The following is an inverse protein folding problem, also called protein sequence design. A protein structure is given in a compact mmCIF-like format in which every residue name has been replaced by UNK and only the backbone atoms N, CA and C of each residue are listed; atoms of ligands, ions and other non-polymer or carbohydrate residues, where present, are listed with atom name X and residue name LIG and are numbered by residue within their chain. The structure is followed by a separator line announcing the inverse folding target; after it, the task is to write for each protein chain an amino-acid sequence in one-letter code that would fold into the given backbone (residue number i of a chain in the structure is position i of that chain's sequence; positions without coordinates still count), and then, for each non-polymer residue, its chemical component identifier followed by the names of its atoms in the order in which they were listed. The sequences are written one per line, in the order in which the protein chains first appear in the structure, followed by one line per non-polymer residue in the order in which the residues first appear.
data_IF_279634898423
#
_entry.id   IF_279634898423
#
_cell.length_a   1.000
_cell.length_b   1.000
_cell.length_c   1.000
_cell.angle_alpha   90.00
_cell.angle_beta   90.00
_cell.angle_gamma   90.00
#
_symmetry.space_group_name_H-M   'P 1'
#
loop_
_entity.id
_entity.type
_entity.pdbx_description
1 polymer ?
#
# COMPACT_ATOMS: atom_id res chain seq x y z
N UNK A 1 53.54 -55.77 -12.58
CA UNK A 1 53.64 -56.55 -11.80
C UNK A 1 53.09 -55.67 -10.32
N UNK A 2 52.41 -56.35 -9.87
CA UNK A 2 52.33 -56.11 -8.56
C UNK A 2 51.44 -54.62 -8.09
N UNK A 3 50.03 -54.80 -8.30
CA UNK A 3 49.48 -54.77 -6.87
C UNK A 3 49.10 -54.83 -5.60
N UNK A 4 49.12 -54.80 -4.31
CA UNK A 4 47.91 -54.16 -4.07
C UNK A 4 47.69 -53.47 -2.93
N UNK A 5 46.84 -52.63 -2.50
CA UNK A 5 45.19 -52.38 -2.09
C UNK A 5 44.86 -51.39 -1.04
N UNK A 6 43.41 -51.59 -0.72
CA UNK A 6 43.52 -50.46 0.15
C UNK A 6 43.51 -49.05 0.67
N UNK A 7 42.88 -48.31 1.12
CA UNK A 7 40.74 -48.45 1.37
C UNK A 7 40.57 -46.95 1.86
N UNK A 8 39.05 -47.04 0.84
CA UNK A 8 38.22 -45.80 1.09
C UNK A 8 37.88 -44.49 1.33
N UNK A 9 36.96 -43.70 0.14
CA UNK A 9 37.25 -42.37 -0.36
C UNK A 9 36.53 -41.30 0.06
N UNK A 10 36.83 -40.11 -0.30
CA UNK A 10 36.42 -38.56 -0.31
C UNK A 10 35.44 -37.91 -1.29
N UNK A 11 34.31 -38.04 -0.58
CA UNK A 11 33.51 -37.00 -1.21
C UNK A 11 32.75 -36.71 -2.92
N UNK A 12 32.17 -37.58 -2.77
CA UNK A 12 30.75 -37.11 -4.64
C UNK A 12 30.50 -35.90 -4.15
N UNK A 13 31.10 -34.69 -4.74
CA UNK A 13 30.83 -32.97 -5.06
C UNK A 13 31.15 -32.24 -6.09
N UNK A 14 31.64 -33.30 -7.09
CA UNK A 14 32.44 -32.50 -8.57
C UNK A 14 32.46 -33.24 -9.52
N UNK A 15 30.93 -33.59 -10.09
CA UNK A 15 30.57 -33.76 -11.28
C UNK A 15 29.63 -33.98 -12.09
N UNK A 16 28.69 -32.82 -12.21
CA UNK A 16 27.34 -32.85 -12.66
C UNK A 16 26.98 -32.45 -13.91
N UNK A 17 26.93 -33.32 -15.11
CA UNK A 17 26.88 -32.66 -16.65
C UNK A 17 25.64 -31.80 -16.47
N UNK A 18 26.05 -30.52 -17.51
CA UNK A 18 25.48 -29.28 -17.80
C UNK A 18 23.93 -29.52 -18.99
N UNK A 19 23.54 -30.87 -19.21
CA UNK A 19 22.34 -31.24 -19.89
C UNK A 19 21.34 -31.67 -19.41
N UNK A 20 21.20 -31.82 -17.68
CA UNK A 20 19.86 -31.99 -17.53
C UNK A 20 19.12 -30.90 -16.43
N UNK A 21 19.63 -29.83 -16.36
CA UNK A 21 18.77 -28.71 -16.29
C UNK A 21 17.95 -27.76 -17.62
N UNK A 22 18.33 -28.39 -18.50
CA UNK A 22 17.59 -27.44 -19.79
C UNK A 22 16.02 -28.17 -20.19
N UNK A 23 15.87 -29.47 -19.52
CA UNK A 23 14.59 -29.96 -20.00
C UNK A 23 14.04 -30.37 -19.03
N UNK A 24 14.39 -29.65 -17.67
CA UNK A 24 13.33 -29.52 -16.34
C UNK A 24 11.96 -28.56 -16.66
N UNK A 25 13.28 -27.17 -16.93
CA UNK A 25 12.28 -26.11 -17.35
C UNK A 25 11.34 -25.75 -18.26
N UNK A 26 11.53 -26.73 -19.36
CA UNK A 26 10.37 -26.65 -20.42
C UNK A 26 8.95 -27.26 -20.20
N UNK A 27 8.75 -28.08 -19.16
CA UNK A 27 7.29 -28.87 -18.41
C UNK A 27 6.84 -28.54 -17.56
N UNK A 28 7.58 -27.24 -16.94
CA UNK A 28 6.73 -26.41 -15.52
C UNK A 28 5.54 -25.62 -15.71
N UNK A 29 5.92 -24.91 -16.89
CA UNK A 29 5.41 -23.96 -17.27
C UNK A 29 4.06 -24.52 -17.77
N UNK A 30 3.54 -25.71 -18.46
CA UNK A 30 2.53 -26.08 -18.63
C UNK A 30 1.53 -26.72 -17.72
N UNK A 31 1.87 -26.47 -16.41
CA UNK A 31 0.85 -26.85 -15.27
C UNK A 31 0.07 -25.58 -14.44
N UNK A 32 0.08 -24.60 -14.85
CA UNK A 32 -0.89 -23.36 -14.24
C UNK A 32 -2.29 -23.98 -15.30
N UNK A 33 -2.48 -24.61 -16.12
CA UNK A 33 -3.77 -24.56 -17.29
C UNK A 33 -4.73 -25.21 -16.17
N UNK A 34 -4.26 -26.38 -14.57
CA UNK A 34 -4.99 -27.77 -14.77
C UNK A 34 -5.79 -27.01 -13.13
N UNK A 35 -5.84 -26.24 -13.13
CA UNK A 35 -6.75 -25.56 -11.86
C UNK A 35 -7.89 -25.13 -12.57
N UNK A 36 -8.19 -25.12 -13.59
CA UNK A 36 -10.27 -24.76 -14.07
C UNK A 36 -11.01 -26.09 -13.58
N UNK A 37 -12.07 -25.73 -12.42
CA UNK A 37 -13.02 -26.76 -12.54
C UNK A 37 -14.14 -27.48 -13.63
N UNK A 38 -14.06 -28.22 -13.01
CA UNK A 38 -14.98 -29.42 -13.88
C UNK A 38 -16.34 -28.35 -14.35
N UNK A 39 -16.92 -27.82 -13.38
CA UNK A 39 -17.95 -27.08 -14.13
C UNK A 39 -17.94 -25.76 -15.12
N UNK A 40 -16.73 -25.19 -15.11
CA UNK A 40 -16.24 -23.84 -15.66
C UNK A 40 -15.74 -24.68 -17.60
N UNK A 41 -15.08 -25.65 -17.41
CA UNK A 41 -14.91 -26.17 -18.73
C UNK A 41 -16.40 -26.69 -19.55
N UNK A 42 -17.80 -26.88 -19.08
CA UNK A 42 -18.74 -27.36 -19.54
C UNK A 42 -19.47 -26.38 -20.05
N UNK A 43 -19.17 -24.87 -19.55
CA UNK A 43 -19.76 -23.70 -19.94
C UNK A 43 -18.92 -22.85 -21.43
N UNK A 44 -17.76 -23.62 -21.61
CA UNK A 44 -16.78 -22.63 -22.72
C UNK A 44 -17.34 -23.38 -23.87
N UNK A 45 -17.68 -24.75 -24.06
CA UNK A 45 -17.88 -25.38 -25.34
C UNK A 45 -19.19 -25.92 -25.02
N UNK A 46 -19.84 -24.31 -25.74
CA UNK A 46 -21.59 -24.36 -26.29
C UNK A 46 -21.19 -24.89 -27.87
N UNK A 47 -21.64 -26.09 -27.79
CA UNK A 47 -22.41 -26.60 -28.83
C UNK A 47 -21.31 -27.06 -30.11
N UNK A 48 -19.77 -27.47 -29.47
CA UNK A 48 -19.06 -28.03 -30.08
C UNK A 48 -19.03 -29.64 -30.10
N UNK A 49 -19.49 -30.23 -31.07
CA UNK A 49 -19.26 -31.68 -31.18
C UNK A 49 -18.18 -32.47 -31.12
N UNK A 50 -17.52 -32.98 -30.29
CA UNK A 50 -16.54 -34.13 -29.64
C UNK A 50 -16.83 -35.21 -30.22
N UNK A 51 -15.89 -35.66 -30.83
CA UNK A 51 -16.14 -37.68 -31.35
C UNK A 51 -16.29 -37.96 -30.16
N UNK A 52 -17.01 -38.73 -29.79
CA UNK A 52 -17.64 -40.07 -28.75
C UNK A 52 -16.36 -40.59 -28.44
N UNK A 53 -15.31 -40.65 -29.11
CA UNK A 53 -14.40 -42.23 -28.88
C UNK A 53 -13.48 -41.70 -28.14
N UNK A 54 -13.00 -40.62 -27.82
CA UNK A 54 -11.61 -39.79 -26.94
C UNK A 54 -11.78 -39.96 -25.54
N UNK A 55 -13.22 -40.30 -25.37
CA UNK A 55 -13.40 -40.34 -23.59
C UNK A 55 -12.49 -41.01 -23.17
N UNK A 56 -12.40 -42.49 -23.50
CA UNK A 56 -12.08 -43.75 -22.38
C UNK A 56 -10.44 -43.61 -22.06
N UNK A 57 -9.41 -42.67 -22.82
CA UNK A 57 -8.30 -43.04 -23.11
C UNK A 57 -7.77 -41.72 -21.78
N UNK A 58 -8.59 -40.68 -21.49
CA UNK A 58 -8.38 -39.63 -20.99
C UNK A 58 -8.13 -39.98 -19.10
N UNK A 59 -9.66 -40.47 -18.93
CA UNK A 59 -9.55 -41.15 -17.39
C UNK A 59 -8.52 -41.77 -16.92
N UNK A 60 -8.37 -42.96 -17.72
CA UNK A 60 -7.21 -44.04 -17.29
C UNK A 60 -5.44 -43.93 -16.82
N UNK A 61 -5.70 -42.47 -17.73
CA UNK A 61 -4.02 -42.14 -17.34
C UNK A 61 -4.45 -40.94 -15.82
N UNK A 62 -5.14 -40.33 -16.20
CA UNK A 62 -5.86 -39.14 -14.36
C UNK A 62 -5.28 -39.78 -13.49
N UNK A 63 -6.27 -41.11 -13.38
CA UNK A 63 -6.07 -41.77 -12.08
C UNK A 63 -4.95 -42.21 -11.50
N UNK A 64 -4.02 -42.72 -12.44
CA UNK A 64 -2.73 -43.21 -12.58
C UNK A 64 -1.77 -42.52 -11.68
N UNK A 65 -1.73 -40.65 -12.34
CA UNK A 65 -1.46 -39.71 -11.78
C UNK A 65 -1.39 -39.70 -10.08
N UNK A 66 -2.99 -39.59 -9.79
CA UNK A 66 -3.69 -39.16 -9.03
C UNK A 66 -3.04 -40.17 -7.48
N UNK A 67 -3.01 -42.08 -7.86
CA UNK A 67 -2.72 -42.79 -7.01
C UNK A 67 -0.73 -42.50 -6.48
N UNK A 68 -0.02 -41.89 -7.38
CA UNK A 68 1.37 -42.41 -7.19
C UNK A 68 1.28 -40.85 -6.77
N UNK A 69 1.17 -39.65 -7.06
CA UNK A 69 0.81 -38.43 -5.64
C UNK A 69 0.17 -39.03 -4.48
N UNK A 70 -0.47 -39.64 -4.46
CA UNK A 70 -0.77 -40.16 -2.94
C UNK A 70 -0.06 -41.03 -2.09
N UNK A 71 0.66 -41.90 -3.00
CA UNK A 71 1.27 -42.73 -2.57
C UNK A 71 2.71 -42.08 -1.74
N UNK A 72 3.24 -41.14 -2.69
CA UNK A 72 4.47 -40.50 -2.40
C UNK A 72 4.17 -39.47 -1.30
N UNK A 73 2.65 -38.83 -1.06
CA UNK A 73 2.62 -38.09 0.14
C UNK A 73 2.37 -38.90 1.59
N UNK A 74 2.24 -40.41 1.16
CA UNK A 74 1.93 -41.08 2.29
C UNK A 74 3.38 -41.91 3.03
N UNK A 75 4.11 -41.77 2.12
CA UNK A 75 5.52 -42.24 2.33
C UNK A 75 6.43 -41.07 2.95
N UNK A 76 6.15 -39.94 2.79
CA UNK A 76 6.60 -39.07 3.48
C UNK A 76 6.01 -38.42 4.77
N UNK A 77 5.20 -39.18 5.11
CA UNK A 77 4.04 -39.06 6.61
C UNK A 77 4.73 -40.01 7.24
N UNK A 78 5.46 -41.32 6.62
CA UNK A 78 5.66 -42.60 7.40
C UNK A 78 7.33 -42.22 7.67
N UNK A 79 7.94 -41.77 7.55
CA UNK A 79 9.52 -41.57 7.94
C UNK A 79 9.81 -41.29 9.27
N UNK A 80 10.55 -42.67 10.19
CA UNK A 80 10.50 -42.34 11.60
C UNK A 80 11.30 -41.17 11.71
N UNK A 81 11.10 -40.19 12.85
CA UNK A 81 12.29 -39.25 13.07
C UNK A 81 13.37 -39.70 14.26
N UNK A 82 14.48 -39.78 13.49
CA UNK A 82 15.64 -39.92 14.30
C UNK A 82 16.32 -39.16 13.99
N UNK A 83 16.47 -38.07 13.86
CA UNK A 83 17.06 -36.35 13.47
C UNK A 83 17.21 -35.70 14.72
N UNK A 84 18.66 -35.89 15.38
CA UNK A 84 18.92 -34.67 16.59
C UNK A 84 17.99 -33.22 16.38
N UNK A 85 17.45 -32.76 17.56
CA UNK A 85 16.81 -31.68 17.32
C UNK A 85 17.45 -30.60 16.86
N UNK A 86 17.21 -29.97 16.20
CA UNK A 86 17.56 -28.54 15.64
C UNK A 86 17.97 -27.74 16.90
N UNK A 87 19.10 -27.47 16.57
CA UNK A 87 20.04 -25.92 17.45
C UNK A 87 18.99 -24.97 17.99
N UNK A 88 18.47 -24.67 19.05
CA UNK A 88 17.33 -23.95 19.59
C UNK A 88 17.85 -22.03 19.05
N UNK A 89 16.69 -21.71 18.03
CA UNK A 89 17.45 -20.51 17.55
C UNK A 89 17.49 -19.15 19.03
N UNK A 90 18.47 -18.39 19.09
CA UNK A 90 18.50 -17.84 19.73
C UNK A 90 16.89 -16.52 19.62
N UNK A 91 16.61 -16.41 20.90
CA UNK A 91 15.35 -15.80 21.20
C UNK A 91 15.57 -14.23 20.24
N UNK A 92 14.53 -14.13 19.14
CA UNK A 92 14.89 -12.46 18.49
C UNK A 92 14.78 -11.46 19.14
N UNK A 93 14.18 -11.43 20.20
CA UNK A 93 13.95 -10.02 21.58
C UNK A 93 14.23 -10.40 22.51
N UNK A 94 14.19 -8.87 23.24
CA UNK A 94 14.75 -8.96 24.90
C UNK A 94 14.13 -8.12 25.40
N UNK A 95 13.68 -7.95 26.35
CA UNK A 95 13.15 -7.26 27.30
C UNK A 95 13.96 -7.19 28.82
N UNK A 96 13.99 -5.46 29.06
CA UNK A 96 14.54 -5.23 30.27
C UNK A 96 14.20 -4.41 30.81
N UNK A 97 14.87 -3.59 31.99
CA UNK A 97 14.73 -2.51 32.47
C UNK A 97 16.11 -1.34 32.21
N UNK A 98 16.18 -0.69 31.76
CA UNK A 98 17.33 0.54 31.40
C UNK A 98 18.28 0.73 32.04
N UNK A 99 19.58 -0.17 32.55
CA UNK A 99 20.37 0.08 33.17
C UNK A 99 20.97 1.10 33.24
N UNK A 100 20.95 2.13 32.67
CA UNK A 100 21.36 3.18 32.24
C UNK A 100 20.64 4.37 31.47
N UNK A 101 20.87 5.35 31.10
CA UNK A 101 20.36 6.79 30.14
C UNK A 101 21.32 6.53 28.72
N UNK A 102 22.31 5.43 28.44
CA UNK A 102 23.12 5.63 27.76
C UNK A 102 22.89 5.21 26.18
N UNK A 103 21.20 4.22 26.44
CA UNK A 103 20.66 3.51 25.09
C UNK A 103 19.89 4.55 24.20
N UNK A 104 19.98 4.71 23.19
CA UNK A 104 19.16 5.41 22.44
C UNK A 104 18.27 4.73 21.41
N UNK A 105 16.87 5.07 21.68
CA UNK A 105 15.86 3.80 20.54
C UNK A 105 16.07 4.13 19.36
N UNK A 106 15.92 2.98 18.57
CA UNK A 106 16.01 2.98 16.97
C UNK A 106 15.18 3.54 15.75
N UNK A 107 13.88 3.74 16.77
CA UNK A 107 12.97 4.26 15.72
C UNK A 107 12.11 6.01 16.09
N UNK A 108 13.13 5.93 17.42
CA UNK A 108 12.28 7.53 17.26
C UNK A 108 13.91 8.18 17.55
N UNK A 109 15.31 7.78 17.91
CA UNK A 109 16.41 8.45 18.01
C UNK A 109 16.41 9.59 19.82
N UNK A 110 15.55 9.41 19.72
CA UNK A 110 15.75 9.95 21.50
C UNK A 110 16.26 8.68 22.34
N UNK A 111 16.59 9.13 23.45
CA UNK A 111 17.52 8.38 24.64
C UNK A 111 16.28 7.77 25.82
N UNK A 112 16.26 6.41 25.50
CA UNK A 112 16.00 5.93 26.53
C UNK A 112 16.11 6.29 27.91
N UNK A 113 15.20 6.51 29.04
CA UNK A 113 15.57 7.00 30.41
C UNK A 113 16.22 5.89 31.19
N UNK A 114 17.21 5.75 32.20
CA UNK A 114 17.44 4.70 33.36
C UNK A 114 15.92 4.16 34.13
N UNK A 115 16.34 2.72 34.02
CA UNK A 115 14.79 1.98 34.82
C UNK A 115 13.59 2.06 33.91
N UNK A 116 13.82 2.62 32.36
CA UNK A 116 12.59 2.74 31.80
C UNK A 116 12.67 1.29 30.72
N UNK A 117 11.55 0.71 30.46
CA UNK A 117 11.41 -0.41 29.62
C UNK A 117 11.28 -0.43 28.60
N UNK A 118 12.39 -1.13 28.14
CA UNK A 118 12.44 -1.41 26.58
C UNK A 118 12.76 -2.52 25.92
N UNK A 119 12.68 -2.72 24.88
CA UNK A 119 12.42 -4.01 23.60
C UNK A 119 13.71 -3.91 23.05
N UNK A 120 14.55 -4.79 22.57
CA UNK A 120 16.02 -5.01 21.77
C UNK A 120 15.66 -6.08 21.35
N UNK A 121 15.59 -6.09 19.75
CA UNK A 121 16.11 -7.02 18.66
C UNK A 121 17.48 -7.23 18.60
N UNK A 122 17.63 -8.51 18.35
CA UNK A 122 19.05 -9.27 18.95
C UNK A 122 19.39 -10.00 17.46
N UNK A 123 20.77 -9.24 16.66
CA UNK A 123 21.22 -9.30 15.43
C UNK A 123 22.62 -10.01 15.30
N UNK A 124 22.75 -10.92 14.78
CA UNK A 124 24.29 -11.05 15.06
C UNK A 124 24.94 -10.43 13.92
N UNK A 125 26.28 -9.89 13.94
CA UNK A 125 26.89 -9.22 12.81
C UNK A 125 27.97 -10.23 12.37
N UNK A 126 28.16 -9.93 11.69
CA UNK A 126 29.39 -10.94 9.92
C UNK A 126 30.45 -10.72 10.93
N UNK A 127 30.67 -11.04 12.01
CA UNK A 127 32.03 -11.61 12.56
C UNK A 127 31.38 -12.63 14.20
N UNK A 128 30.21 -12.71 13.83
CA UNK A 128 29.41 -13.36 15.15
C UNK A 128 29.13 -12.89 16.19
N UNK A 129 29.20 -11.61 16.52
CA UNK A 129 28.66 -10.75 17.47
C UNK A 129 27.14 -10.05 17.95
N UNK A 130 26.31 -10.63 18.76
CA UNK A 130 25.56 -10.08 19.15
C UNK A 130 25.14 -8.87 19.05
N UNK A 131 24.40 -8.26 18.24
CA UNK A 131 23.88 -7.05 18.44
C UNK A 131 22.28 -6.49 19.09
N UNK A 132 22.46 -5.50 19.75
CA UNK A 132 20.91 -5.46 20.05
C UNK A 132 20.49 -4.35 19.94
N UNK A 133 19.18 -4.17 18.81
CA UNK A 133 18.99 -2.93 19.00
C UNK A 133 17.40 -1.84 19.60
N UNK A 134 18.16 -1.40 20.62
CA UNK A 134 17.15 -1.09 21.71
C UNK A 134 16.60 -0.03 20.53
N UNK A 135 14.84 -0.15 21.79
CA UNK A 135 13.39 0.92 21.38
C UNK A 135 12.69 1.15 22.80
N UNK A 136 12.03 2.11 22.86
CA UNK A 136 11.30 2.35 23.76
C UNK A 136 9.61 0.70 23.22
N UNK A 137 8.69 0.56 24.31
CA UNK A 137 7.97 -0.37 24.48
C UNK A 137 6.98 -0.09 22.67
N UNK A 138 6.26 1.32 22.79
CA UNK A 138 5.46 1.69 22.00
C UNK A 138 6.42 2.00 20.11
N UNK A 139 7.51 1.96 20.90
CA UNK A 139 8.96 1.98 19.42
C UNK A 139 8.83 0.40 19.03
N UNK A 140 9.50 -0.39 19.34
CA UNK A 140 9.38 -1.75 19.12
C UNK A 140 8.39 -1.66 17.65
N UNK A 141 9.25 -2.25 16.49
CA UNK A 141 8.39 -3.01 15.20
C UNK A 141 8.26 -4.29 15.09
N UNK A 142 6.70 -4.50 15.70
CA UNK A 142 6.17 -5.92 16.37
C UNK A 142 6.07 -6.75 14.61
N UNK A 143 5.65 -5.79 13.86
CA UNK A 143 5.33 -6.56 12.50
C UNK A 143 6.50 -6.71 11.58
N UNK A 144 7.61 -6.39 12.41
CA UNK A 144 8.87 -6.85 11.30
C UNK A 144 9.81 -8.06 11.90
N UNK A 145 9.29 -8.27 13.35
CA UNK A 145 9.83 -9.24 14.08
C UNK A 145 8.67 -9.80 14.98
N UNK A 146 7.83 -10.76 14.43
CA UNK A 146 6.91 -11.59 15.10
C UNK A 146 7.28 -11.84 16.08
N UNK A 147 6.24 -12.15 17.29
CA UNK A 147 6.87 -12.38 18.63
C UNK A 147 5.33 -13.89 18.57
N UNK A 148 5.89 -15.10 18.70
CA UNK A 148 5.00 -15.61 18.89
C UNK A 148 4.22 -15.89 20.19
N UNK A 149 4.60 -15.89 21.59
CA UNK A 149 4.14 -15.61 22.66
C UNK A 149 5.01 -14.37 23.40
N UNK A 150 3.93 -14.35 24.22
CA UNK A 150 4.79 -13.04 25.64
C UNK A 150 5.81 -13.69 26.22
N UNK A 151 6.11 -14.77 26.53
CA UNK A 151 6.95 -15.72 26.95
C UNK A 151 7.85 -15.86 26.33
N UNK A 152 7.95 -16.42 25.25
CA UNK A 152 9.19 -16.30 24.12
C UNK A 152 10.13 -14.87 23.86
N UNK A 153 9.79 -14.07 24.85
CA UNK A 153 10.68 -12.77 24.86
C UNK A 153 11.91 -13.28 25.83
N UNK A 154 12.91 -12.40 25.81
CA UNK A 154 14.24 -13.40 26.97
C UNK A 154 13.83 -11.63 28.31
N UNK A 155 13.68 -12.19 29.38
CA UNK A 155 13.50 -11.56 30.31
C UNK A 155 12.34 -11.46 30.34
N UNK A 156 11.15 -11.59 30.23
CA UNK A 156 10.39 -11.05 30.17
C UNK A 156 9.99 -11.27 31.76
N UNK A 157 9.95 -12.70 32.27
CA UNK A 157 9.98 -13.31 33.35
C UNK A 157 10.60 -12.34 34.66
N UNK A 158 11.46 -11.45 34.53
CA UNK A 158 11.84 -10.67 35.48
C UNK A 158 11.56 -9.09 34.93
N UNK A 159 10.99 -8.84 34.68
CA UNK A 159 9.49 -7.59 34.36
C UNK A 159 8.80 -7.68 35.67
N UNK A 160 8.17 -6.42 36.53
CA UNK A 160 7.12 -6.24 37.19
C UNK A 160 5.72 -6.73 36.33
N UNK A 161 5.07 -7.35 37.34
CA UNK A 161 3.65 -7.63 36.55
C UNK A 161 2.62 -6.75 35.89
N UNK A 162 2.68 -5.62 36.17
CA UNK A 162 2.18 -4.81 35.91
C UNK A 162 2.67 -4.41 34.04
N UNK A 163 3.81 -4.73 33.76
CA UNK A 163 4.42 -4.27 32.52
C UNK A 163 4.43 -5.76 31.38
N UNK A 164 4.42 -7.31 32.68
CA UNK A 164 4.13 -7.86 31.86
C UNK A 164 2.58 -8.14 30.92
N UNK A 165 1.85 -7.85 31.65
CA UNK A 165 0.27 -7.89 31.44
C UNK A 165 -0.27 -6.71 30.53
N UNK A 166 0.96 -5.70 30.38
CA UNK A 166 0.91 -4.70 29.12
C UNK A 166 1.92 -4.86 27.93
N UNK A 167 2.86 -5.70 28.16
CA UNK A 167 3.31 -6.29 26.93
C UNK A 167 2.74 -7.63 26.24
N UNK A 168 2.03 -8.22 26.93
CA UNK A 168 0.71 -9.48 26.67
C UNK A 168 0.06 -8.63 25.92
N UNK A 169 -0.74 -7.68 26.49
CA UNK A 169 -1.79 -7.42 25.87
C UNK A 169 -1.31 -6.68 24.36
N UNK A 170 -0.39 -5.73 24.19
CA UNK A 170 0.16 -5.12 23.00
C UNK A 170 0.60 -6.38 21.87
N UNK A 171 0.92 -7.76 22.21
CA UNK A 171 1.22 -8.71 21.71
C UNK A 171 0.02 -9.42 21.16
N UNK A 172 -0.84 -9.68 21.97
CA UNK A 172 -2.45 -10.46 21.46
C UNK A 172 -3.04 -9.35 20.50
N UNK A 173 -3.01 -7.98 20.99
CA UNK A 173 -3.74 -6.79 20.22
C UNK A 173 -2.90 -6.69 18.41
N UNK A 174 -1.56 -6.97 18.05
CA UNK A 174 -1.14 -7.07 17.17
C UNK A 174 -1.57 -8.48 16.60
N UNK A 175 -1.97 -9.81 17.28
CA UNK A 175 -1.81 -10.80 16.26
C UNK A 175 -3.68 -11.29 16.00
N UNK A 176 -4.42 -10.51 16.51
CA UNK A 176 -5.74 -10.57 16.26
C UNK A 176 -5.73 -9.40 14.71
N UNK A 177 -5.33 -8.80 14.55
CA UNK A 177 -5.14 -7.58 13.88
C UNK A 177 -4.26 -8.27 12.43
N UNK A 178 -4.33 -9.34 12.54
CA UNK A 178 -3.10 -10.41 11.04
C UNK A 178 -4.37 -11.39 11.04
N UNK A 179 -5.71 -12.04 11.97
CA UNK A 179 -6.14 -12.79 11.56
C UNK A 179 -7.78 -12.35 10.98
N UNK A 180 -8.38 -11.13 11.76
CA UNK A 180 -9.36 -10.53 10.60
C UNK A 180 -9.11 -9.81 9.24
N UNK A 181 -8.35 -10.33 8.86
CA UNK A 181 -7.64 -9.98 7.95
C UNK A 181 -7.90 -11.11 6.42
N UNK A 182 -7.91 -11.96 6.94
CA UNK A 182 -7.71 -13.27 6.01
C UNK A 182 -9.04 -14.29 6.34
N UNK A 183 -10.35 -13.99 6.76
CA UNK A 183 -11.71 -14.87 6.26
C UNK A 183 -12.67 -14.39 6.08
N UNK A 184 -13.89 -14.88 5.44
CA UNK A 184 -14.92 -13.66 4.76
C UNK A 184 -16.00 -14.44 4.16
N UNK A 185 -16.26 -15.92 3.86
CA UNK A 185 -17.71 -16.24 3.63
C UNK A 185 -18.17 -17.42 4.63
N UNK A 186 -18.64 -17.34 6.17
CA UNK A 186 -19.96 -17.79 5.81
C UNK A 186 -20.92 -17.61 6.80
N UNK A 187 -22.08 -18.39 7.45
CA UNK A 187 -23.22 -19.18 8.27
C UNK A 187 -23.71 -19.08 9.41
N UNK A 188 -24.36 -17.71 9.40
CA UNK A 188 -25.80 -17.38 9.77
C UNK A 188 -26.35 -17.74 11.28
N UNK A 189 -26.28 -17.01 12.09
CA UNK A 189 -27.60 -16.83 13.57
C UNK A 189 -26.98 -18.03 14.44
N UNK A 190 -26.85 -17.30 15.79
CA UNK A 190 -28.14 -16.74 17.25
C UNK A 190 -27.42 -16.26 17.81
N UNK A 191 -28.65 -15.82 18.70
CA UNK A 191 -28.56 -14.95 19.81
C UNK A 191 -29.11 -15.17 21.40
N UNK A 192 -28.56 -14.54 21.71
CA UNK A 192 -28.79 -14.57 23.33
C UNK A 192 -28.25 -13.11 24.25
N UNK A 193 -28.46 -12.61 24.83
CA UNK A 193 -29.76 -11.84 25.89
C UNK A 193 -28.87 -12.31 26.83
N UNK A 194 -28.89 -10.67 27.52
CA UNK A 194 -28.92 -10.44 29.48
C UNK A 194 -27.39 -11.31 30.22
N UNK A 195 -27.10 -10.32 31.09
CA UNK A 195 -27.20 -9.29 31.82
C UNK A 195 -25.69 -8.52 32.05
N UNK A 196 -25.27 -7.55 32.20
CA UNK A 196 -25.92 -6.42 33.55
C UNK A 196 -25.29 -7.57 35.07
N UNK A 197 -24.42 -6.99 36.11
CA UNK A 197 -24.90 -5.23 36.78
C UNK A 197 -23.56 -4.38 36.12
N UNK A 198 -23.84 -2.95 35.75
CA UNK A 198 -23.97 -2.08 36.88
C UNK A 198 -23.36 -2.44 38.53
N UNK A 199 -23.63 -0.78 39.69
CA UNK A 199 -24.09 0.22 39.41
C UNK A 199 -23.56 1.54 38.33
N UNK A 200 -24.29 2.61 38.80
CA UNK A 200 -24.48 3.86 37.38
C UNK A 200 -22.63 5.17 37.82
N UNK A 201 -23.12 5.94 38.08
CA UNK A 201 -23.82 7.41 37.74
C UNK A 201 -23.77 8.35 37.07
N UNK A 202 -23.83 9.45 36.28
CA UNK A 202 -25.38 10.22 36.44
C UNK A 202 -25.58 10.12 35.15
N UNK A 203 -27.36 10.55 34.37
CA UNK A 203 -28.02 11.67 34.54
C UNK A 203 -27.77 13.38 34.69
N UNK A 204 -28.52 13.85 34.11
CA UNK A 204 -29.48 14.07 32.71
C UNK A 204 -29.08 15.11 31.69
N UNK A 205 -30.10 16.14 30.66
CA UNK A 205 -30.91 15.52 29.75
C UNK A 205 -31.02 15.07 28.49
N UNK A 206 -31.58 14.78 27.87
CA UNK A 206 -32.92 15.42 27.23
C UNK A 206 -32.94 16.44 26.53
N UNK A 207 -34.60 16.92 25.77
CA UNK A 207 -34.65 16.29 24.28
C UNK A 207 -35.05 17.38 23.64
N UNK A 208 -35.51 16.84 21.97
CA UNK A 208 -37.10 16.87 21.78
C UNK A 208 -36.85 15.97 20.49
N UNK A 209 -37.89 15.16 20.21
CA UNK A 209 -38.31 14.10 18.90
C UNK A 209 -39.23 14.76 18.44
N UNK A 210 -39.28 14.33 16.92
CA UNK A 210 -40.14 14.14 15.65
C UNK A 210 -39.91 13.57 14.59
N UNK A 211 -40.36 12.90 14.29
CA UNK A 211 -40.60 12.15 12.96
C UNK A 211 -41.61 12.85 11.97
N UNK A 212 -41.81 12.37 10.48
CA UNK A 212 -41.96 10.95 9.89
C UNK A 212 -42.22 11.40 8.62
N UNK A 213 -42.15 10.62 7.54
CA UNK A 213 -42.30 9.06 7.16
C UNK A 213 -41.94 8.79 5.41
N UNK A 214 -41.33 7.84 4.62
CA UNK A 214 -41.22 7.22 3.13
C UNK A 214 -41.64 7.78 2.21
N UNK A 215 -40.40 7.74 1.36
CA UNK A 215 -40.83 7.09 0.24
C UNK A 215 -39.45 6.24 -0.36
N UNK A 216 -39.67 5.20 -1.32
CA UNK A 216 -38.46 4.60 -2.55
C UNK A 216 -38.43 5.11 -3.36
N UNK A 217 -37.15 4.84 -3.92
CA UNK A 217 -36.76 4.20 -5.72
C UNK A 217 -35.02 3.28 -5.44
N UNK A 218 -35.21 2.49 -5.75
CA UNK A 218 -33.96 1.82 -6.41
C UNK A 218 -32.13 1.97 -5.74
N UNK A 219 -31.71 0.77 -6.08
CA UNK A 219 -30.30 0.95 -5.80
C UNK A 219 -28.84 1.31 -6.76
N UNK A 220 -27.98 2.05 -6.52
CA UNK A 220 -27.15 1.98 -7.48
C UNK A 220 -26.14 3.46 -6.84
N UNK A 221 -25.72 3.22 -5.84
CA UNK A 221 -24.35 4.76 -5.30
C UNK A 221 -23.00 3.43 -4.71
N UNK A 222 -22.24 3.38 -5.36
CA UNK A 222 -21.11 2.71 -4.85
C UNK A 222 -20.22 4.04 -3.31
N UNK A 223 -19.69 3.06 -2.62
CA UNK A 223 -19.60 3.57 -1.61
C UNK A 223 -18.49 4.81 -1.47
N UNK A 224 -19.61 6.31 -1.35
CA UNK A 224 -18.48 7.15 -1.69
C UNK A 224 -18.57 7.89 -0.57
N UNK A 225 -16.87 7.31 -0.03
CA UNK A 225 -16.44 7.38 1.03
C UNK A 225 -16.32 8.92 1.55
N UNK A 226 -17.30 9.85 2.31
CA UNK A 226 -17.34 10.98 2.80
C UNK A 226 -16.41 11.87 3.03
N UNK A 227 -15.58 12.37 2.22
CA UNK A 227 -13.97 12.75 2.71
C UNK A 227 -14.63 14.49 3.52
N UNK A 228 -14.67 14.38 5.04
CA UNK A 228 -15.16 15.33 6.03
C UNK A 228 -13.42 15.99 5.99
N UNK A 229 -13.79 17.34 5.26
CA UNK A 229 -12.90 18.25 4.71
C UNK A 229 -13.79 19.52 5.71
N UNK A 230 -12.59 20.08 6.96
CA UNK A 230 -13.09 21.28 7.90
C UNK A 230 -11.79 22.06 7.74
N UNK A 231 -11.67 23.41 7.63
CA UNK A 231 -11.00 24.66 7.72
C UNK A 231 -10.05 24.35 9.04
N UNK A 232 -10.50 23.83 9.99
CA UNK A 232 -9.71 23.21 11.28
C UNK A 232 -8.51 22.40 10.87
N UNK A 233 -8.74 21.24 9.94
CA UNK A 233 -7.70 20.26 9.71
C UNK A 233 -6.72 20.77 8.89
N UNK A 234 -7.12 21.92 8.29
CA UNK A 234 -5.78 22.28 7.25
C UNK A 234 -4.80 23.55 8.08
N UNK A 235 -3.43 22.94 8.02
CA UNK A 235 -2.18 22.94 8.61
C UNK A 235 -1.09 23.41 7.51
N UNK A 236 -0.62 24.54 8.03
CA UNK A 236 0.69 25.24 7.53
C UNK A 236 2.09 24.22 7.33
N UNK A 237 2.21 23.38 7.48
CA UNK A 237 2.97 21.84 7.28
C UNK A 237 2.43 20.55 7.73
N UNK A 238 3.11 19.73 6.51
CA UNK A 238 3.07 18.17 6.20
C UNK A 238 4.16 17.72 7.21
N UNK A 239 3.18 17.38 8.13
CA UNK A 239 3.96 16.26 9.13
C UNK A 239 5.15 17.05 10.11
N UNK A 240 6.21 16.78 9.38
CA UNK A 240 7.36 17.69 9.95
C UNK A 240 8.10 18.30 8.83
N UNK A 241 7.78 18.70 7.88
CA UNK A 241 7.99 19.98 6.73
C UNK A 241 7.28 21.24 6.79
N UNK A 242 7.82 22.18 6.76
CA UNK A 242 7.37 23.16 6.84
C UNK A 242 6.74 23.91 5.16
N UNK A 243 5.63 23.85 4.86
CA UNK A 243 5.26 24.70 3.69
C UNK A 243 5.35 25.67 3.45
N UNK A 244 5.40 26.47 1.90
CA UNK A 244 5.55 27.62 1.45
C UNK A 244 4.55 28.38 1.78
N UNK A 245 4.52 29.91 1.69
CA UNK A 245 3.53 30.64 1.72
C UNK A 245 1.76 30.07 0.60
N UNK A 246 0.83 29.90 1.19
CA UNK A 246 -0.23 29.51 0.54
C UNK A 246 0.09 28.12 0.14
N UNK A 247 0.90 27.69 0.73
CA UNK A 247 0.69 25.99 0.40
C UNK A 247 0.32 25.42 1.69
N UNK A 248 -0.44 24.25 1.58
CA UNK A 248 -1.36 23.96 2.54
C UNK A 248 -1.19 22.37 2.84
N UNK A 249 -1.37 21.45 4.24
CA UNK A 249 -1.89 20.29 3.96
C UNK A 249 -3.21 19.88 4.34
N UNK A 250 -3.91 19.27 4.14
CA UNK A 250 -4.65 17.89 4.76
C UNK A 250 -4.86 16.69 4.72
N UNK A 251 -4.90 16.17 6.08
CA UNK A 251 -4.88 14.34 5.78
C UNK A 251 -3.37 14.38 4.87
N UNK A 252 -3.45 13.47 3.93
CA UNK A 252 -2.26 13.44 2.90
C UNK A 252 -1.86 13.92 1.74
N UNK A 253 -3.26 15.57 1.94
CA UNK A 253 -3.06 15.81 0.37
C UNK A 253 -1.92 16.91 1.17
N UNK A 254 -1.33 17.37 0.23
CA UNK A 254 -0.78 19.03 0.62
C UNK A 254 -1.25 19.58 -0.99
N UNK A 255 -1.66 20.98 -0.49
CA UNK A 255 -2.24 22.08 -2.02
C UNK A 255 -1.98 23.05 -1.48
N UNK A 256 -2.22 23.77 -3.11
CA UNK A 256 -2.31 25.24 -3.31
C UNK A 256 -3.48 25.89 -2.59
N UNK A 257 -3.56 27.11 -1.64
CA UNK A 257 -4.72 27.97 -1.65
C UNK A 257 -5.02 28.42 -3.35
N UNK A 258 -6.41 29.32 -3.07
CA UNK A 258 -6.78 29.95 -4.31
C UNK A 258 -5.64 31.33 -4.25
N UNK A 259 -5.10 30.88 -5.89
CA UNK A 259 -4.23 31.99 -6.09
C UNK A 259 -5.28 33.48 -6.75
N UNK A 260 -4.70 34.19 -6.33
CA UNK A 260 -5.70 35.68 -7.20
C UNK A 260 -6.24 35.51 -9.15
N UNK A 261 -6.76 35.61 -9.20
CA UNK A 261 -7.21 35.38 -10.71
C UNK A 261 -7.63 34.12 -10.98
N UNK A 262 -7.59 32.94 -9.48
CA UNK A 262 -8.31 31.60 -10.17
C UNK A 262 -9.55 31.76 -10.15
N UNK A 263 -9.90 31.51 -11.03
CA UNK A 263 -11.68 31.65 -11.11
C UNK A 263 -12.44 29.85 -10.88
N UNK A 264 -13.39 30.13 -10.34
CA UNK A 264 -14.18 29.23 -10.24
C UNK A 264 -14.94 28.78 -11.45
N UNK A 265 -15.25 27.60 -12.05
CA UNK A 265 -15.80 27.22 -13.37
C UNK A 265 -16.61 25.79 -13.48
N UNK A 266 -17.35 25.53 -14.21
CA UNK A 266 -18.14 24.61 -14.23
C UNK A 266 -17.34 23.62 -15.51
N UNK A 267 -16.69 23.83 -16.37
CA UNK A 267 -15.75 23.50 -16.85
C UNK A 267 -14.21 23.20 -16.22
N UNK A 268 -14.05 22.07 -16.27
CA UNK A 268 -12.44 21.57 -15.53
C UNK A 268 -11.59 21.08 -16.49
N UNK A 269 -10.66 21.76 -17.38
CA UNK A 269 -8.99 20.83 -17.51
C UNK A 269 -8.19 20.57 -16.45
N UNK A 270 -8.03 18.97 -16.44
CA UNK A 270 -7.31 19.00 -15.09
C UNK A 270 -6.19 17.33 -15.69
N UNK A 271 -5.12 17.90 -15.07
CA UNK A 271 -3.77 17.83 -15.65
C UNK A 271 -2.79 16.71 -14.28
N UNK A 272 -2.25 15.54 -14.40
CA UNK A 272 -0.80 15.13 -13.81
C UNK A 272 -0.08 16.24 -14.41
N UNK A 273 1.61 16.15 -13.34
CA UNK A 273 2.39 17.24 -13.39
C UNK A 273 3.96 16.33 -14.39
N UNK A 274 4.35 14.95 -13.52
CA UNK A 274 5.42 14.80 -13.90
C UNK A 274 5.36 13.76 -15.18
N UNK A 275 5.48 13.64 -16.22
CA UNK A 275 4.92 13.02 -17.32
C UNK A 275 4.34 13.57 -18.10
N UNK A 276 3.12 14.11 -17.82
CA UNK A 276 2.27 15.24 -18.47
C UNK A 276 2.76 16.35 -18.91
N UNK A 277 2.71 17.41 -18.29
CA UNK A 277 2.80 18.92 -17.91
C UNK A 277 4.49 18.98 -18.42
N UNK A 278 5.44 18.49 -17.06
CA UNK A 278 6.53 18.24 -17.44
C UNK A 278 7.32 17.44 -17.35
N UNK A 279 8.58 17.61 -18.16
CA UNK A 279 10.10 16.35 -18.12
C UNK A 279 10.45 16.36 -16.64
N UNK A 280 10.32 15.63 -15.96
CA UNK A 280 11.09 15.62 -14.62
C UNK A 280 12.11 14.62 -14.06
N UNK A 281 13.72 15.15 -13.93
CA UNK A 281 14.67 14.06 -13.99
C UNK A 281 14.64 13.54 -12.79
N UNK A 282 14.31 12.10 -12.51
CA UNK A 282 14.24 11.39 -11.10
C UNK A 282 16.12 11.23 -10.63
N UNK A 283 16.75 11.31 -11.01
CA UNK A 283 17.85 11.40 -10.42
C UNK A 283 18.29 12.94 -10.20
N UNK A 284 17.71 14.15 -10.37
CA UNK A 284 17.75 15.51 -9.99
C UNK A 284 17.16 15.55 -8.87
N UNK A 285 17.64 16.59 -8.00
CA UNK A 285 16.25 16.85 -6.73
C UNK A 285 16.49 18.41 -6.64
N UNK A 286 16.02 18.72 -6.83
CA UNK A 286 15.43 21.00 -6.40
C UNK A 286 14.34 21.57 -7.58
N UNK A 287 13.83 22.69 -7.05
CA UNK A 287 12.80 23.52 -7.48
C UNK A 287 12.87 23.51 -9.39
N UNK A 288 14.11 23.41 -9.53
CA UNK A 288 14.37 23.47 -11.14
C UNK A 288 14.96 22.37 -12.19
N UNK A 289 14.87 21.07 -11.31
CA UNK A 289 14.95 19.57 -12.01
C UNK A 289 13.73 19.66 -12.94
N UNK A 290 13.71 20.46 -13.79
CA UNK A 290 12.49 19.94 -14.40
C UNK A 290 12.67 20.78 -16.18
N UNK A 291 11.99 20.57 -17.28
CA UNK A 291 11.50 21.01 -18.43
C UNK A 291 10.34 20.87 -18.64
N UNK A 292 9.52 21.53 -19.54
CA UNK A 292 8.23 21.71 -20.42
C UNK A 292 8.31 20.14 -20.76
N UNK A 293 7.64 19.33 -21.03
CA UNK A 293 6.98 18.08 -21.68
C UNK A 293 7.15 18.55 -23.04
N UNK A 294 5.79 19.47 -23.36
CA UNK A 294 5.98 20.44 -24.56
C UNK A 294 6.03 21.63 -25.09
N UNK A 295 6.65 22.27 -26.33
CA UNK A 295 6.85 23.86 -26.01
C UNK A 295 5.66 24.31 -25.95
N UNK A 296 4.20 23.37 -26.34
CA UNK A 296 2.91 23.88 -26.54
C UNK A 296 2.06 23.95 -25.38
N UNK A 297 3.03 23.40 -24.10
CA UNK A 297 2.01 23.40 -23.04
C UNK A 297 1.86 24.90 -22.36
N UNK A 298 2.23 25.67 -22.45
CA UNK A 298 2.07 27.41 -21.79
C UNK A 298 0.76 27.93 -22.78
N UNK A 299 1.04 28.21 -24.35
CA UNK A 299 -0.44 28.54 -24.84
C UNK A 299 -0.93 27.73 -25.04
N UNK A 300 -1.05 26.41 -24.94
CA UNK A 300 -2.57 25.50 -25.06
C UNK A 300 -3.13 25.47 -23.16
N UNK A 301 -2.26 25.72 -21.89
CA UNK A 301 -3.21 26.39 -20.81
C UNK A 301 -3.84 27.67 -21.09
N UNK A 302 -2.98 28.66 -21.65
CA UNK A 302 -3.59 30.17 -21.60
C UNK A 302 -4.85 30.05 -22.04
N UNK A 303 -5.30 28.86 -23.60
CA UNK A 303 -5.98 28.89 -24.83
C UNK A 303 -7.21 28.72 -23.44
N UNK A 304 -7.11 27.31 -23.30
CA UNK A 304 -8.21 26.91 -21.72
C UNK A 304 -8.34 28.14 -20.80
N UNK A 305 -7.49 28.69 -20.75
CA UNK A 305 -7.69 29.48 -19.22
C UNK A 305 -8.86 30.95 -19.78
N UNK A 306 -8.32 31.26 -20.40
CA UNK A 306 -8.98 32.18 -21.72
C UNK A 306 -10.54 31.79 -22.18
N UNK A 307 -10.40 30.77 -22.40
CA UNK A 307 -12.04 29.63 -22.46
C UNK A 307 -13.09 29.60 -21.71
N UNK A 308 -12.00 29.83 -20.57
CA UNK A 308 -12.92 29.89 -19.11
C UNK A 308 -13.32 28.20 -18.30
N UNK A 309 -11.96 27.79 -18.94
CA UNK A 309 -11.68 26.43 -18.13
C UNK A 309 -11.12 26.67 -16.44
N UNK A 310 -11.27 26.12 -15.53
CA UNK A 310 -10.86 26.21 -14.21
C UNK A 310 -9.38 25.12 -14.63
N UNK A 311 -7.96 25.34 -14.32
CA UNK A 311 -7.18 24.73 -14.50
C UNK A 311 -6.76 23.95 -12.99
N UNK A 312 -6.84 22.71 -13.14
CA UNK A 312 -6.00 21.78 -12.29
C UNK A 312 -5.11 20.97 -12.05
N UNK A 313 -4.49 20.42 -11.31
CA UNK A 313 -3.24 19.70 -11.08
C UNK A 313 -3.34 18.82 -10.53
N UNK A 314 -3.18 17.44 -10.48
CA UNK A 314 -3.19 15.90 -9.66
C UNK A 314 -1.99 15.49 -9.38
N UNK A 315 -1.50 15.49 -8.86
CA UNK A 315 -0.21 14.61 -8.87
C UNK A 315 0.15 13.92 -7.92
N UNK A 316 0.98 12.65 -8.00
CA UNK A 316 1.08 11.28 -6.94
C UNK A 316 2.39 11.80 -6.65
N UNK A 317 2.87 12.05 -5.60
CA UNK A 317 4.24 12.72 -4.71
C UNK A 317 4.73 11.45 -3.91
N UNK A 318 4.62 9.85 -3.96
CA UNK A 318 5.26 9.31 -2.62
C UNK A 318 6.49 9.41 -2.48
N UNK A 319 7.26 10.53 -2.83
CA UNK A 319 7.96 10.84 -1.97
C UNK A 319 8.69 11.91 -0.94
N UNK A 320 7.55 12.41 -0.76
CA UNK A 320 7.42 13.36 0.44
C UNK A 320 7.18 12.40 1.52
N UNK A 321 6.15 11.19 1.70
CA UNK A 321 5.96 10.33 2.91
C UNK A 321 7.55 9.36 3.08
N UNK A 322 7.79 8.48 1.96
CA UNK A 322 8.91 7.65 1.83
C UNK A 322 9.95 8.21 2.04
N UNK A 323 10.30 9.72 1.84
CA UNK A 323 11.71 10.35 2.31
C UNK A 323 11.57 10.71 4.22
N UNK A 324 11.26 10.01 4.88
CA UNK A 324 11.03 10.44 6.40
C UNK A 324 11.79 12.05 6.88
N UNK A 325 13.04 11.48 6.96
CA UNK A 325 14.41 12.15 6.84
C UNK A 325 14.88 13.24 6.03
N UNK A 326 14.32 13.20 4.79
CA UNK A 326 14.56 14.29 3.94
C UNK A 326 13.43 14.60 3.45
N UNK A 327 12.39 14.83 4.00
CA UNK A 327 10.71 15.33 3.54
C UNK A 327 11.04 16.89 3.52
N UNK A 328 11.49 18.04 4.27
CA UNK A 328 11.67 19.04 3.93
C UNK A 328 11.85 19.13 1.94
N UNK A 329 13.16 18.61 1.90
CA UNK A 329 13.74 18.24 0.58
C UNK A 329 12.80 17.82 -0.34
N UNK A 330 11.75 16.87 -0.33
CA UNK A 330 10.98 16.08 -0.87
C UNK A 330 10.11 17.16 -1.55
N UNK A 331 9.73 17.74 -0.49
CA UNK A 331 8.54 19.16 -0.62
C UNK A 331 9.07 20.07 -1.76
N UNK A 332 10.49 20.84 -0.82
CA UNK A 332 10.75 21.82 -1.53
C UNK A 332 10.85 21.66 -3.17
N UNK A 333 11.59 20.43 -3.46
CA UNK A 333 11.27 20.30 -5.15
C UNK A 333 10.51 19.70 -5.36
N UNK A 334 9.20 19.30 -5.06
CA UNK A 334 8.14 19.26 -5.86
C UNK A 334 7.37 20.33 -5.58
N UNK A 335 7.30 21.21 -4.84
CA UNK A 335 6.37 22.76 -4.62
C UNK A 335 7.38 23.75 -5.32
N UNK A 336 8.36 23.58 -5.48
CA UNK A 336 9.26 24.33 -6.02
C UNK A 336 9.28 24.43 -7.40
N UNK A 337 9.06 23.21 -7.98
CA UNK A 337 9.23 22.39 -9.91
C UNK A 337 8.03 23.39 -9.84
N UNK A 338 6.57 23.19 -8.97
CA UNK A 338 4.76 23.70 -9.16
C UNK A 338 5.08 25.19 -9.56
N UNK A 339 5.57 25.38 -8.29
CA UNK A 339 5.61 27.28 -8.39
C UNK A 339 6.70 27.53 -9.59
N UNK A 340 7.54 27.30 -9.76
CA UNK A 340 8.40 27.61 -11.01
C UNK A 340 7.61 27.32 -12.58
N UNK A 341 6.72 26.24 -12.33
CA UNK A 341 6.02 26.13 -13.81
C UNK A 341 4.96 26.95 -14.06
N UNK A 342 3.90 27.21 -12.84
CA UNK A 342 2.98 28.13 -12.58
C UNK A 342 3.36 30.14 -13.40
N UNK A 343 4.62 30.06 -12.49
CA UNK A 343 5.27 31.09 -13.49
C UNK A 343 5.65 31.44 -14.68
N UNK A 344 6.05 29.82 -15.09
CA UNK A 344 6.00 29.53 -16.96
C UNK A 344 4.93 30.02 -17.44
N UNK A 345 4.18 29.46 -17.40
CA UNK A 345 2.87 29.59 -17.71
C UNK A 345 2.16 30.57 -17.46
N UNK A 346 1.88 31.03 -17.00
CA UNK A 346 1.64 32.52 -16.51
C UNK A 346 -0.32 32.58 -16.46
N UNK A 347 -0.69 31.73 -16.46
CA UNK A 347 -2.11 31.77 -15.62
C UNK A 347 -2.73 30.52 -14.30
N UNK A 348 -3.35 31.60 -13.22
CA UNK A 348 -3.27 30.47 -12.52
C UNK A 348 -4.07 29.38 -12.65
N UNK A 349 -3.78 28.22 -11.35
CA UNK A 349 -3.59 26.96 -11.37
C UNK A 349 -3.77 26.46 -9.96
N UNK A 350 -5.11 25.69 -9.69
CA UNK A 350 -5.24 24.83 -8.37
C UNK A 350 -4.54 23.52 -8.67
N UNK A 351 -3.99 23.40 -7.25
CA UNK A 351 -3.13 21.76 -7.12
C UNK A 351 -3.12 21.11 -6.06
N UNK A 352 -2.73 19.85 -6.33
CA UNK A 352 -3.43 18.64 -4.98
C UNK A 352 -2.13 17.82 -5.52
N UNK A 353 -1.41 17.46 -4.46
CA UNK A 353 -0.34 16.82 -4.22
C UNK A 353 -0.66 15.64 -3.19
N UNK A 354 -0.94 14.47 -3.89
CA UNK A 354 -1.02 13.13 -2.80
C UNK A 354 0.22 12.84 -2.50
N UNK A 355 0.37 13.05 -1.04
CA UNK A 355 1.98 12.93 -0.73
C UNK A 355 2.04 11.23 -0.74
N UNK A 356 1.07 10.37 -0.27
CA UNK A 356 1.20 8.86 0.10
C UNK A 356 0.60 8.82 1.68
N UNK A 357 0.51 7.58 2.06
CA UNK A 357 0.76 6.99 3.32
C UNK A 357 1.90 5.98 3.21
N UNK A 358 2.23 5.98 4.58
CA UNK A 358 3.30 4.62 4.99
C UNK A 358 2.92 3.40 4.58
N UNK A 359 3.63 2.57 3.73
CA UNK A 359 3.93 1.02 3.35
C UNK A 359 3.31 0.48 4.50
N UNK A 360 2.25 -0.39 4.30
CA UNK A 360 1.34 -1.32 5.89
C UNK A 360 0.28 -0.01 6.04
N UNK A 361 -0.74 0.59 5.39
CA UNK A 361 -1.84 1.01 5.51
C UNK A 361 -2.19 1.29 4.55
N UNK A 362 -4.03 0.99 5.11
CA UNK A 362 -5.45 1.44 4.27
C UNK A 362 -4.67 2.30 3.59
N UNK A 363 -5.46 1.83 2.05
CA UNK A 363 -4.78 3.08 0.83
C UNK A 363 -5.28 4.16 0.92
N UNK A 364 -4.77 5.10 0.35
CA UNK A 364 -4.61 6.63 0.95
C UNK A 364 -5.76 7.36 -0.48
N UNK A 365 -7.06 7.47 0.14
CA UNK A 365 -7.77 8.01 -0.48
C UNK A 365 -7.92 9.17 -1.66
N UNK A 366 -6.64 9.93 -1.29
CA UNK A 366 -6.53 10.97 -2.48
C UNK A 366 -5.56 10.75 -3.56
N UNK A 367 -5.07 9.22 -3.28
CA UNK A 367 -3.97 8.91 -4.18
C UNK A 367 -4.43 8.25 -5.40
N UNK A 368 -4.17 8.85 -6.99
CA UNK A 368 -4.82 8.43 -7.49
C UNK A 368 -4.10 6.91 -8.65
N UNK A 369 -4.90 6.07 -8.42
CA UNK A 369 -6.58 6.53 -9.07
C UNK A 369 -7.55 6.65 -8.41
N UNK A 370 -7.58 7.04 -6.98
CA UNK A 370 -8.70 6.88 -5.88
C UNK A 370 -9.06 8.79 -6.47
N UNK A 371 -10.37 8.72 -6.89
CA UNK A 371 -10.91 10.12 -6.69
C UNK A 371 -10.97 11.44 -5.69
N UNK A 372 -10.28 11.17 -4.59
CA UNK A 372 -10.23 11.98 -3.63
C UNK A 372 -9.96 13.28 -3.49
N UNK A 373 -8.88 13.43 -4.18
CA UNK A 373 -8.35 15.20 -4.63
C UNK A 373 -9.49 15.57 -5.68
N UNK A 374 -9.90 15.02 -6.49
CA UNK A 374 -11.05 15.22 -7.25
C UNK A 374 -12.21 15.96 -6.50
N UNK A 375 -12.63 14.91 -5.25
CA UNK A 375 -13.81 15.11 -4.11
C UNK A 375 -13.95 16.27 -3.47
N UNK A 376 -12.64 16.49 -3.13
CA UNK A 376 -12.61 18.01 -2.51
C UNK A 376 -12.29 19.31 -3.14
N UNK A 377 -11.54 19.05 -4.91
CA UNK A 377 -11.32 19.95 -5.39
C UNK A 377 -13.06 20.75 -6.16
N UNK A 378 -14.05 19.98 -5.56
CA UNK A 378 -15.19 20.07 -6.55
C UNK A 378 -15.96 20.63 -5.29
N UNK A 379 -16.06 19.96 -4.09
CA UNK A 379 -17.14 20.09 -2.95
C UNK A 379 -16.52 21.63 -1.89
N UNK A 380 -15.49 21.78 -2.11
CA UNK A 380 -14.95 22.61 -1.37
C UNK A 380 -13.90 23.73 -1.94
N UNK A 381 -13.31 23.74 -2.76
CA UNK A 381 -12.94 24.40 -4.15
C UNK A 381 -13.40 25.28 -5.24
N UNK A 382 -14.66 24.98 -5.71
CA UNK A 382 -15.42 25.26 -6.37
C UNK A 382 -16.59 25.90 -6.51
N UNK A 383 -16.82 26.68 -5.24
CA UNK A 383 -17.69 27.61 -4.86
C UNK A 383 -19.32 27.14 -4.71
N UNK A 384 -19.15 25.56 -4.63
CA UNK A 384 -20.70 25.19 -5.50
C UNK A 384 -20.99 24.85 -6.74
N UNK A 385 -20.18 25.08 -7.21
CA UNK A 385 -20.32 25.42 -9.46
C UNK A 385 -20.22 24.03 -9.57
N UNK A 386 -21.79 23.38 -10.21
CA UNK A 386 -21.81 22.03 -10.34
C UNK A 386 -20.93 21.56 -11.71
N UNK A 387 -19.92 20.96 -11.97
CA UNK A 387 -19.18 20.33 -12.75
C UNK A 387 -20.00 19.36 -14.81
N UNK A 388 -19.24 20.42 -15.12
CA UNK A 388 -20.21 19.94 -16.54
C UNK A 388 -18.93 19.26 -16.92
N UNK A 389 -19.27 17.73 -16.72
CA UNK A 389 -18.52 15.94 -17.09
C UNK A 389 -18.07 16.05 -18.62
N UNK A 390 -19.21 16.63 -19.51
CA UNK A 390 -19.33 16.34 -20.65
C UNK A 390 -18.15 17.66 -21.47
N UNK A 391 -17.89 18.68 -20.49
CA UNK A 391 -17.20 19.58 -21.14
C UNK A 391 -15.80 19.63 -20.59
N UNK A 392 -15.74 18.92 -19.19
CA UNK A 392 -14.37 18.58 -18.44
C UNK A 392 -13.75 17.77 -18.67
N UNK A 393 -11.97 17.40 -18.65
CA UNK A 393 -11.26 16.22 -18.67
C UNK A 393 -10.02 16.08 -17.88
N UNK A 394 -9.54 14.81 -18.52
CA UNK A 394 -8.47 14.63 -17.41
C UNK A 394 -7.27 14.43 -18.27
N UNK A 395 -5.83 15.35 -18.35
CA UNK A 395 -4.94 14.77 -18.95
C UNK A 395 -3.28 13.99 -18.24
N UNK A 396 -2.99 13.21 -18.74
CA UNK A 396 -1.80 11.95 -18.05
C UNK A 396 -0.99 11.20 -18.43
N UNK A 397 -0.14 11.00 -18.35
CA UNK A 397 0.94 10.04 -19.00
C UNK A 397 0.97 8.50 -18.51
N UNK A 398 0.32 8.48 -17.23
CA UNK A 398 0.09 6.71 -16.81
C UNK A 398 -1.51 6.35 -17.35
N UNK A 399 -1.21 6.05 -18.39
CA UNK A 399 -2.25 5.46 -19.63
C UNK A 399 -2.31 3.61 -19.17
N UNK A 400 -1.64 3.66 -18.78
CA UNK A 400 -1.96 1.54 -19.00
C UNK A 400 -1.14 0.90 -19.87
N UNK A 401 -0.82 2.39 -20.90
CA UNK A 401 0.14 1.66 -21.95
C UNK A 401 1.18 0.34 -22.18
N UNK A 402 1.69 -0.02 -23.00
CA UNK A 402 3.10 -1.32 -23.00
C UNK A 402 4.15 0.26 -22.32
N UNK A 403 4.67 0.79 -22.49
CA UNK A 403 5.78 1.70 -21.82
C UNK A 403 5.26 2.36 -20.27
N UNK A 404 3.67 2.42 -20.28
CA UNK A 404 3.50 3.49 -19.16
C UNK A 404 4.03 3.00 -18.00
N UNK A 405 4.37 4.18 -17.07
CA UNK A 405 4.92 3.13 -15.36
C UNK A 405 3.85 3.06 -14.48
N UNK A 406 2.42 3.28 -14.74
CA UNK A 406 1.23 2.71 -14.52
C UNK A 406 -0.27 3.16 -15.32
N UNK A 407 -1.32 2.66 -14.59
CA UNK A 407 -2.43 3.14 -15.15
C UNK A 407 -3.40 4.02 -14.80
N UNK A 408 -2.16 4.67 -13.44
CA UNK A 408 -2.87 5.78 -12.22
C UNK A 408 -4.04 6.96 -12.98
N UNK A 409 -3.82 6.89 -13.87
CA UNK A 409 -4.61 8.87 -14.52
C UNK A 409 -5.49 8.09 -15.33
N UNK A 410 -5.93 6.98 -16.36
CA UNK A 410 -6.98 6.86 -17.09
C UNK A 410 -7.89 6.05 -16.08
N UNK A 411 -7.32 5.35 -14.95
CA UNK A 411 -8.07 5.35 -13.94
C UNK A 411 -8.69 6.34 -13.17
N UNK A 412 -7.85 6.96 -12.90
CA UNK A 412 -8.60 8.27 -11.94
C UNK A 412 -9.56 9.07 -12.68
N UNK A 413 -9.42 9.31 -14.32
CA UNK A 413 -10.39 10.11 -14.94
C UNK A 413 -11.41 9.13 -14.94
N UNK A 414 -11.33 7.83 -14.79
CA UNK A 414 -12.49 6.65 -15.20
C UNK A 414 -13.39 6.68 -14.01
N UNK A 415 -12.75 7.15 -12.97
CA UNK A 415 -13.42 6.83 -11.34
C UNK A 415 -14.29 8.33 -11.22
N UNK A 416 -13.50 9.04 -11.90
CA UNK A 416 -14.45 10.44 -11.45
C UNK A 416 -15.60 10.57 -12.76
N UNK A 417 -15.49 10.21 -13.85
CA UNK A 417 -16.39 9.97 -14.98
C UNK A 417 -15.99 11.24 -16.20
N UNK A 418 -14.84 11.89 -16.02
CA UNK A 418 -13.66 12.16 -16.95
C UNK A 418 -13.35 11.81 -18.51
N UNK A 419 -13.70 12.77 -19.22
CA UNK A 419 -12.73 12.65 -20.53
C UNK A 419 -11.12 12.35 -20.50
N UNK A 420 -10.79 11.23 -21.51
CA UNK A 420 -9.35 11.22 -20.58
C UNK A 420 -8.69 11.05 -22.04
N UNK A 421 -7.27 12.28 -22.36
CA UNK A 421 -6.27 12.39 -22.72
C UNK A 421 -4.81 12.22 -22.88
N UNK A 422 -4.08 11.91 -23.34
CA UNK A 422 -2.51 11.44 -23.02
C UNK A 422 -2.01 12.73 -23.20
N UNK A 423 -0.63 13.16 -22.95
CA UNK A 423 0.11 13.89 -23.49
C UNK A 423 0.48 14.04 -24.80
N UNK A 424 1.02 12.71 -25.68
CA UNK A 424 1.55 12.83 -26.46
C UNK A 424 0.52 13.72 -27.57
N UNK A 425 -0.89 13.31 -27.85
CA UNK A 425 -2.22 13.68 -28.34
C UNK A 425 -2.53 15.02 -28.01
N UNK A 426 -2.85 15.84 -27.00
CA UNK A 426 -3.25 17.04 -26.27
C UNK A 426 -2.32 17.77 -26.65
N UNK A 427 -0.92 17.34 -26.44
CA UNK A 427 -0.10 18.67 -26.50
C UNK A 427 1.36 18.00 -27.58
N UNK A 428 1.41 17.09 -28.05
CA UNK A 428 2.15 16.95 -29.15
C UNK A 428 1.99 17.69 -30.44
N UNK A 429 0.66 17.90 -30.50
CA UNK A 429 0.39 18.80 -31.81
C UNK A 429 0.60 20.57 -31.64
#
# INVERSE_FOLDING_TARGET
YGEPVDRYPKTWRERLPRKLFSRLTSRIVSSRLLMLNLSTFRAILGNAIVPQQLIPRFHGRCQRAQKHLHSIYFQIKQAPSSAPPPPQMPPKVVAEYAKSNRSSCKKCSKTIAANALRLGSVTRDSRGFDMTKWHHVDCFPIVSEPIDSADSIQGFSSLQSADQEALKTLVTKCQTFLEEAFDGSEGNSKGLVVQKTDEDEEEVELESTNSKKRKLSAPGEEAHLEIAFSVSDIKDKYKNATLLPNWKAFQTVIFLERADGLHDSKKIAAFDFDGCLVKTNVKRVGADAWSLMYPSVPDKLQSLYNDGYKLVIFTNEANIERWKNKRQIAVDSKLGRLNNFIKCVKVPIQVFVACGIASGKAEDPFRKPKPGMWQIMEKYFNSGISIDMDQSFYVGDAAGRKNDHSDADIQFAKAVGLKFYVPEEYFGS
#
